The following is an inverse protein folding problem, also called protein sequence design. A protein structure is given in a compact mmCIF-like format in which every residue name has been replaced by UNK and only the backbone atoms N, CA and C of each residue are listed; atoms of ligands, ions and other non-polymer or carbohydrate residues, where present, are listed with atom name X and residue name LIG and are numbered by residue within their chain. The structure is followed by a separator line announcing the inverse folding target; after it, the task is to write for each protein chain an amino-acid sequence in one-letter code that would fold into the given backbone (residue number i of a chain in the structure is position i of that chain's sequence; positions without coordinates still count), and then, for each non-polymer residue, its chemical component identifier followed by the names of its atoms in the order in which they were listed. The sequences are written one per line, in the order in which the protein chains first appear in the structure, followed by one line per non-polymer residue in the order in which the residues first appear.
data_IF_379477105930
#
_entry.id   IF_379477105930
#
_cell.length_a   1.000
_cell.length_b   1.000
_cell.length_c   1.000
_cell.angle_alpha   90.00
_cell.angle_beta   90.00
_cell.angle_gamma   90.00
#
_symmetry.space_group_name_H-M   'P 1'
#
loop_
_entity.id
_entity.type
_entity.pdbx_description
1 polymer ?
#
# COMPACT_ATOMS: atom_id res chain seq x y z
N UNK A 1 20.35 4.95 12.53
CA UNK A 1 21.41 5.19 12.06
C UNK A 1 21.39 7.30 11.95
N UNK A 2 22.53 7.85 11.63
CA UNK A 2 23.13 9.10 11.26
C UNK A 2 22.57 10.08 10.24
N UNK A 3 22.20 10.79 9.65
CA UNK A 3 21.71 11.46 9.00
C UNK A 3 23.11 12.32 8.14
N UNK A 4 23.40 11.83 6.72
CA UNK A 4 25.21 13.08 6.54
C UNK A 4 25.18 14.41 6.54
N UNK A 5 23.66 14.69 6.44
CA UNK A 5 23.79 16.61 6.37
C UNK A 5 23.76 17.34 7.36
N UNK A 6 23.31 17.03 8.51
CA UNK A 6 23.05 17.44 10.08
C UNK A 6 23.62 16.18 11.33
N UNK A 7 23.47 14.80 10.93
CA UNK A 7 24.57 13.91 11.62
C UNK A 7 23.24 13.71 12.51
N UNK A 8 22.22 14.12 12.69
CA UNK A 8 20.83 13.55 13.37
C UNK A 8 20.62 12.30 13.32
N UNK A 9 20.52 12.26 14.51
CA UNK A 9 19.92 10.46 14.57
C UNK A 9 18.36 10.18 13.90
N UNK A 10 18.50 9.47 13.08
CA UNK A 10 17.52 8.82 12.32
C UNK A 10 16.80 7.66 12.17
N UNK A 11 16.43 7.86 11.88
CA UNK A 11 15.46 5.55 11.61
C UNK A 11 15.53 5.42 10.46
N UNK A 12 15.83 4.31 10.22
CA UNK A 12 16.17 3.77 8.99
C UNK A 12 15.05 3.64 8.26
N UNK A 13 14.22 3.89 8.67
CA UNK A 13 12.67 3.66 7.41
C UNK A 13 12.42 5.51 7.09
N UNK A 14 12.90 6.65 7.69
CA UNK A 14 12.89 7.62 7.40
C UNK A 14 13.13 7.99 6.25
N UNK A 15 12.58 8.59 4.91
CA UNK A 15 12.71 9.12 4.06
C UNK A 15 13.55 10.66 3.67
N UNK A 16 12.93 11.22 4.96
CA UNK A 16 13.67 12.68 4.86
C UNK A 16 14.29 12.63 6.64
N UNK A 17 14.96 13.64 6.78
CA UNK A 17 15.77 14.05 8.03
C UNK A 17 15.15 14.77 8.50
N UNK A 18 14.20 14.85 9.87
CA UNK A 18 13.48 15.87 10.38
C UNK A 18 13.86 17.35 10.82
N UNK A 19 15.23 17.13 11.25
CA UNK A 19 15.76 18.14 11.72
C UNK A 19 16.58 19.14 10.26
N UNK A 20 16.53 18.10 9.17
CA UNK A 20 17.29 19.28 8.17
C UNK A 20 16.25 19.37 6.51
N UNK A 21 15.46 18.87 6.72
CA UNK A 21 14.37 18.35 5.38
C UNK A 21 15.11 17.60 4.55
N UNK A 22 16.85 17.09 4.72
CA UNK A 22 17.33 16.70 3.53
C UNK A 22 16.93 14.87 3.37
N UNK A 23 16.57 14.69 1.79
CA UNK A 23 16.45 13.04 1.35
C UNK A 23 17.49 12.32 2.58
N UNK A 24 17.10 11.26 3.13
CA UNK A 24 18.26 10.28 3.57
C UNK A 24 18.30 9.32 2.16
N UNK A 25 17.89 9.18 1.32
CA UNK A 25 17.78 8.26 -0.10
C UNK A 25 19.24 8.78 -0.91
N UNK A 26 20.24 7.79 -0.53
CA UNK A 26 21.81 7.80 -0.84
C UNK A 26 21.96 7.40 -2.39
N UNK A 27 21.07 6.24 -2.62
CA UNK A 27 21.41 5.91 -4.05
C UNK A 27 19.90 5.58 -4.80
N UNK A 28 20.06 5.10 -6.37
CA UNK A 28 18.94 4.96 -6.66
C UNK A 28 18.17 4.20 -6.33
N UNK A 29 18.85 2.96 -5.88
CA UNK A 29 18.21 1.18 -5.31
C UNK A 29 17.29 2.31 -3.65
N UNK A 30 17.79 3.15 -2.85
CA UNK A 30 17.16 4.06 -1.74
C UNK A 30 15.94 4.33 -2.32
N UNK A 31 16.06 4.96 -3.81
CA UNK A 31 14.30 5.56 -3.82
C UNK A 31 13.40 4.44 -4.75
N UNK A 32 14.03 3.08 -5.10
CA UNK A 32 12.95 1.75 -5.25
C UNK A 32 12.61 1.41 -4.02
N UNK A 33 13.19 1.45 -3.05
CA UNK A 33 12.97 0.56 -1.75
C UNK A 33 11.56 1.01 -0.91
N UNK A 34 10.50 0.22 -1.56
CA UNK A 34 9.33 0.29 -1.24
C UNK A 34 9.16 0.16 0.68
N UNK A 35 8.87 0.81 1.12
CA UNK A 35 8.47 1.32 2.55
C UNK A 35 7.79 0.21 3.00
N UNK A 36 8.19 -0.90 4.07
CA UNK A 36 7.48 -2.14 4.01
C UNK A 36 5.89 -1.87 4.77
N UNK A 37 6.33 -1.12 6.09
CA UNK A 37 5.07 0.15 6.73
C UNK A 37 3.92 0.08 5.44
N UNK A 38 4.31 1.00 4.41
CA UNK A 38 3.55 2.01 3.64
C UNK A 38 2.98 0.90 2.89
N UNK A 39 3.48 0.07 2.11
CA UNK A 39 3.23 -1.48 1.27
C UNK A 39 2.13 -2.06 1.75
N UNK A 40 2.28 -2.60 3.18
CA UNK A 40 1.05 -3.15 3.84
C UNK A 40 -0.08 -2.23 3.63
N UNK A 41 0.29 -1.12 4.51
CA UNK A 41 -0.87 -0.27 4.72
C UNK A 41 -1.74 0.04 3.36
N UNK A 42 -1.36 0.25 1.97
CA UNK A 42 -1.67 0.63 0.86
C UNK A 42 -2.55 -0.63 0.59
N UNK A 43 -1.99 -2.13 0.84
CA UNK A 43 -2.26 -3.45 0.71
C UNK A 43 -3.42 -3.72 1.54
N UNK A 44 -3.71 -3.35 2.69
CA UNK A 44 -4.90 -3.50 3.50
C UNK A 44 -6.17 -2.43 3.03
N UNK A 45 -5.74 -1.12 2.52
CA UNK A 45 -6.47 -0.08 1.51
C UNK A 45 -7.40 -0.86 0.73
N UNK A 46 -6.41 -1.23 -0.07
CA UNK A 46 -6.82 -2.18 -1.73
C UNK A 46 -7.84 -2.85 -1.32
N UNK A 47 -7.65 -4.00 0.06
CA UNK A 47 -8.75 -5.27 0.22
C UNK A 47 -9.72 -4.71 1.08
N UNK A 48 -9.37 -3.39 1.74
CA UNK A 48 -11.15 -3.34 2.22
C UNK A 48 -11.84 -2.56 1.47
N UNK A 49 -11.07 -1.67 0.44
CA UNK A 49 -11.71 -0.85 -0.33
C UNK A 49 -12.57 -2.45 -1.78
N UNK A 50 -11.69 -2.79 -2.09
CA UNK A 50 -12.89 -4.34 -2.51
C UNK A 50 -13.71 -5.03 -2.18
N UNK A 51 -12.91 -5.26 -0.71
CA UNK A 51 -14.61 -5.79 0.04
C UNK A 51 -15.64 -5.01 0.73
N UNK A 52 -15.88 -3.88 0.46
CA UNK A 52 -16.83 -2.42 0.45
C UNK A 52 -17.39 -2.77 -0.63
N UNK A 53 -16.66 -2.75 -1.85
CA UNK A 53 -17.09 -2.92 -2.90
C UNK A 53 -18.02 -4.19 -3.70
N UNK A 54 -17.93 -5.44 -2.67
CA UNK A 54 -18.31 -6.86 -2.73
C UNK A 54 -19.46 -6.25 -2.39
N UNK A 55 -19.24 -6.26 -0.88
CA UNK A 55 -20.63 -6.05 0.01
C UNK A 55 -21.87 -5.15 -0.47
N UNK A 56 -21.33 -3.80 -0.91
CA UNK A 56 -22.07 -3.04 -1.50
C UNK A 56 -22.91 -3.27 -3.04
N UNK A 57 -21.97 -4.59 -3.79
CA UNK A 57 -22.91 -5.56 -4.73
C UNK A 57 -23.57 -6.44 -4.11
N UNK A 58 -23.16 -6.93 -3.72
CA UNK A 58 -23.79 -8.10 -2.45
C UNK A 58 -25.43 -7.68 -1.67
N UNK A 59 -25.31 -6.53 -1.36
CA UNK A 59 -26.36 -5.64 -0.87
C UNK A 59 -27.04 -5.44 -1.79
N UNK A 60 -27.06 -5.20 -2.99
CA UNK A 60 -27.70 -4.19 -4.21
C UNK A 60 -27.99 -5.24 -5.27
N UNK A 61 -27.72 -6.79 -4.92
CA UNK A 61 -27.60 -7.42 -6.17
C UNK A 61 -28.93 -7.88 -6.33
N UNK A 62 -29.99 -7.79 -5.41
CA UNK A 62 -31.70 -7.68 -5.52
C UNK A 62 -32.28 -7.07 -6.24
N UNK A 63 -31.72 -5.62 -6.89
CA UNK A 63 -31.86 -4.89 -7.88
C UNK A 63 -31.54 -4.96 -9.32
N UNK A 64 -32.59 -4.96 -10.28
CA UNK A 64 -32.20 -5.82 -11.40
C UNK A 64 -31.53 -4.93 -12.17
N UNK A 65 -31.10 -4.13 -11.59
CA UNK A 65 -29.52 -2.83 -12.01
C UNK A 65 -28.42 -3.69 -12.44
N UNK A 66 -27.97 -4.77 -11.51
CA UNK A 66 -26.64 -5.39 -11.06
C UNK A 66 -26.58 -6.64 -11.90
N UNK A 67 -25.71 -6.75 -12.46
CA UNK A 67 -25.12 -8.20 -13.51
C UNK A 67 -23.64 -8.86 -13.05
N UNK A 68 -23.43 -9.98 -13.07
CA UNK A 68 -22.60 -10.45 -12.83
C UNK A 68 -20.97 -9.69 -12.87
N UNK A 69 -21.21 -8.63 -14.11
CA UNK A 69 -20.25 -8.10 -14.46
C UNK A 69 -19.98 -7.62 -12.93
N UNK A 70 -20.68 -6.27 -12.68
CA UNK A 70 -20.54 -5.70 -11.47
C UNK A 70 -19.33 -6.42 -10.17
N UNK A 71 -19.44 -7.49 -9.92
CA UNK A 71 -18.76 -7.91 -9.13
C UNK A 71 -17.24 -8.35 -9.64
N UNK A 72 -16.63 -7.89 -10.51
CA UNK A 72 -15.18 -8.10 -11.85
C UNK A 72 -14.59 -7.02 -11.14
N UNK A 73 -15.07 -5.96 -11.05
CA UNK A 73 -14.42 -4.98 -10.18
C UNK A 73 -13.89 -4.63 -8.67
N UNK A 74 -14.53 -5.13 -8.19
CA UNK A 74 -14.07 -5.11 -6.25
C UNK A 74 -13.48 -6.51 -6.49
N UNK A 75 -13.86 -7.11 -6.89
CA UNK A 75 -12.81 -8.86 -6.38
C UNK A 75 -11.59 -8.92 -7.58
N UNK A 76 -11.30 -7.64 -8.48
CA UNK A 76 -10.21 -7.50 -8.94
C UNK A 76 -9.12 -6.93 -8.02
N UNK A 77 -9.68 -5.86 -7.10
CA UNK A 77 -9.14 -4.85 -6.56
C UNK A 77 -8.57 -5.76 -5.33
N UNK A 78 -10.03 -6.83 -5.15
CA UNK A 78 -9.23 -7.69 -3.65
C UNK A 78 -8.07 -8.67 -3.86
N UNK A 79 -8.22 -8.93 -5.26
CA UNK A 79 -6.80 -9.60 -5.83
C UNK A 79 -5.78 -9.12 -5.76
N UNK A 80 -5.33 -7.84 -6.25
CA UNK A 80 -4.05 -6.91 -6.10
C UNK A 80 -4.28 -6.74 -4.70
N UNK A 81 -4.81 -6.44 -4.13
CA UNK A 81 -4.54 -6.37 -2.68
C UNK A 81 -3.71 -7.85 -2.26
N UNK A 82 -4.19 -8.25 -1.63
CA UNK A 82 -3.88 -9.39 -1.53
C UNK A 82 -2.56 -10.49 -2.01
N UNK A 83 -2.41 -10.31 -3.22
CA UNK A 83 -1.11 -10.76 -4.20
C UNK A 83 -0.11 -9.52 -3.37
N UNK A 84 -0.45 -8.35 -3.53
CA UNK A 84 0.64 -6.75 -3.15
C UNK A 84 0.99 -7.45 -1.59
N UNK A 85 0.07 -7.72 -0.66
CA UNK A 85 0.54 -8.26 0.38
C UNK A 85 0.99 -9.01 0.47
N UNK A 86 0.99 -10.68 0.07
CA UNK A 86 1.78 -11.73 -0.14
C UNK A 86 3.20 -11.74 -0.94
N UNK A 87 3.22 -10.36 -1.94
CA UNK A 87 4.55 -10.10 -2.22
C UNK A 87 5.28 -9.85 -0.98
N UNK A 88 4.46 -8.64 -0.45
CA UNK A 88 5.34 -7.28 0.74
C UNK A 88 5.55 -8.52 1.61
N UNK A 89 4.92 -9.71 1.86
CA UNK A 89 5.47 -10.19 3.03
C UNK A 89 6.59 -11.78 2.75
N UNK A 90 6.69 -12.12 1.85
CA UNK A 90 7.71 -12.38 1.39
C UNK A 90 8.99 -11.77 0.95
N UNK A 91 9.19 -10.60 0.88
CA UNK A 91 10.21 -9.47 0.60
C UNK A 91 10.35 -9.64 1.92
N UNK A 92 9.81 -9.98 2.87
CA UNK A 92 10.53 -9.46 4.59
C UNK A 92 11.54 -10.79 4.95
#
# INVERSE_FOLDING_TARGET
MKCKKCAATISEFDISCQSCGALTATTRDDLQKTDPRSSRAISWALIAMGGLGLVFVIANSWTDWYSGLDYVAPTAVLLVGAITLIISARKK
#
